data_IF_222707477270
#
_entry.id   IF_222707477270
#
_cell.length_a   1.000
_cell.length_b   1.000
_cell.length_c   1.000
_cell.angle_alpha   90.00
_cell.angle_beta   90.00
_cell.angle_gamma   90.00
#
_symmetry.space_group_name_H-M   'P 1'
#
loop_
_entity.id
_entity.type
_entity.pdbx_description
1 polymer ?
#
# COMPACT_ATOMS: atom_id res chain seq x y z
N UNK A 1 -19.48 37.28 26.11
CA UNK A 1 -18.77 37.50 24.41
C UNK A 1 -17.96 37.96 24.09
N UNK A 2 -17.10 37.38 23.73
CA UNK A 2 -15.86 37.34 22.18
C UNK A 2 -15.11 36.45 22.30
N UNK A 3 -15.32 35.83 20.71
CA UNK A 3 -14.84 34.78 19.67
C UNK A 3 -13.51 33.83 20.19
N UNK A 4 -14.17 32.63 20.48
CA UNK A 4 -13.30 31.47 20.31
C UNK A 4 -12.59 31.67 18.90
N UNK A 5 -11.25 32.14 19.02
CA UNK A 5 -10.68 31.52 17.95
C UNK A 5 -10.45 30.07 17.51
N UNK A 6 -11.24 29.95 16.90
CA UNK A 6 -11.28 28.29 16.22
C UNK A 6 -10.41 28.53 15.11
N UNK A 7 -8.76 28.80 15.29
CA UNK A 7 -8.34 28.73 14.06
C UNK A 7 -8.14 27.43 13.26
N UNK A 8 -9.14 27.62 12.17
CA UNK A 8 -8.71 26.32 10.94
C UNK A 8 -8.02 26.82 10.47
N UNK A 9 -6.96 25.95 11.08
CA UNK A 9 -5.52 26.31 10.54
C UNK A 9 -5.72 25.07 9.39
N UNK A 10 -5.59 25.28 8.03
CA UNK A 10 -5.93 25.10 6.56
C UNK A 10 -4.30 24.44 7.28
N UNK A 11 -4.39 22.83 6.82
CA UNK A 11 -3.86 21.79 6.68
C UNK A 11 -2.50 22.18 6.40
N UNK A 12 -1.09 22.30 6.81
CA UNK A 12 0.11 23.54 6.56
C UNK A 12 0.53 22.48 5.15
N UNK A 13 0.44 23.57 4.36
CA UNK A 13 0.67 22.70 2.90
C UNK A 13 1.83 21.94 2.54
N UNK A 14 2.68 21.90 2.97
CA UNK A 14 4.07 21.63 3.25
C UNK A 14 3.71 19.46 3.96
N UNK A 15 2.28 19.73 4.45
CA UNK A 15 2.31 18.74 5.55
C UNK A 15 2.33 17.20 4.10
N UNK A 16 1.51 17.06 2.97
CA UNK A 16 1.06 16.57 1.92
C UNK A 16 1.71 16.00 1.36
N UNK A 17 2.87 16.66 0.64
CA UNK A 17 4.26 16.19 0.25
C UNK A 17 4.90 15.03 0.76
N UNK A 18 5.05 16.25 2.11
CA UNK A 18 6.16 14.88 3.11
C UNK A 18 5.14 13.58 3.70
N UNK A 19 3.76 13.48 3.78
CA UNK A 19 3.45 12.31 3.86
C UNK A 19 3.76 11.14 2.65
N UNK A 20 3.12 11.48 0.98
CA UNK A 20 3.65 10.84 0.20
C UNK A 20 5.22 10.37 0.32
N UNK A 21 6.30 11.85 0.41
CA UNK A 21 7.20 11.40 0.77
C UNK A 21 7.81 9.76 1.47
N UNK A 22 7.06 9.85 2.78
CA UNK A 22 7.92 8.89 3.55
C UNK A 22 6.58 7.53 3.33
N UNK A 23 5.44 7.42 2.60
CA UNK A 23 5.07 6.42 1.50
C UNK A 23 5.86 5.98 0.58
N UNK A 24 6.22 6.90 0.15
CA UNK A 24 7.43 6.74 -1.18
C UNK A 24 8.86 5.61 -0.45
N UNK A 25 9.22 6.22 0.70
CA UNK A 25 10.21 5.04 1.81
C UNK A 25 9.51 4.06 1.94
N UNK A 26 8.49 3.91 2.59
CA UNK A 26 7.95 2.33 2.77
C UNK A 26 7.77 2.29 1.54
N UNK A 27 7.53 2.13 0.55
CA UNK A 27 7.18 1.24 -0.75
C UNK A 27 8.41 0.88 -0.97
N UNK A 28 9.51 1.63 -0.60
CA UNK A 28 11.18 1.28 -1.34
C UNK A 28 11.71 0.50 -0.23
N UNK A 29 11.53 0.25 1.10
CA UNK A 29 11.84 -0.71 1.96
C UNK A 29 10.79 -1.84 1.79
N UNK A 30 9.43 -1.71 1.62
CA UNK A 30 8.89 -3.26 1.34
C UNK A 30 9.54 -3.68 -0.13
N UNK A 31 9.49 -3.39 -1.11
CA UNK A 31 10.51 -4.04 -2.38
C UNK A 31 11.27 -4.24 -1.77
N UNK A 32 12.58 -3.32 -1.18
CA UNK A 32 13.94 -4.42 -0.74
C UNK A 32 13.63 -5.03 -0.11
N UNK A 33 12.55 -5.38 0.95
CA UNK A 33 12.38 -6.55 1.53
C UNK A 33 11.73 -7.86 0.59
N UNK A 34 11.05 -7.44 -0.19
CA UNK A 34 10.38 -8.81 -1.06
C UNK A 34 11.39 -9.35 -2.02
N UNK A 35 12.85 -8.11 -2.45
CA UNK A 35 14.01 -8.88 -3.36
C UNK A 35 15.14 -9.80 -2.28
N UNK A 36 14.48 -9.39 -0.68
CA UNK A 36 15.37 -10.44 -0.09
C UNK A 36 15.04 -11.72 0.62
N UNK A 37 13.17 -11.62 0.09
CA UNK A 37 11.96 -12.71 0.28
C UNK A 37 12.13 -13.02 1.80
N UNK A 38 12.21 -11.34 2.47
CA UNK A 38 12.19 -10.92 4.12
C UNK A 38 10.63 -10.84 4.33
N UNK A 39 9.67 -11.85 4.34
CA UNK A 39 8.05 -11.70 4.05
C UNK A 39 7.15 -11.01 5.62
N UNK A 40 8.42 -11.01 6.57
CA UNK A 40 8.37 -10.74 7.95
C UNK A 40 8.57 -8.97 8.11
N UNK A 41 9.22 -8.46 7.26
CA UNK A 41 9.57 -7.10 6.68
C UNK A 41 8.67 -6.56 5.99
N UNK A 42 8.10 -7.60 5.00
CA UNK A 42 6.95 -6.78 4.35
C UNK A 42 5.86 -6.50 4.86
N UNK A 43 5.32 -7.44 5.55
CA UNK A 43 3.96 -7.21 6.63
C UNK A 43 4.65 -6.31 7.68
N UNK A 44 5.70 -5.74 8.05
CA UNK A 44 5.85 -4.72 9.22
C UNK A 44 5.55 -3.36 8.22
N UNK A 45 6.31 -3.89 6.92
CA UNK A 45 6.47 -2.62 6.23
C UNK A 45 4.58 -2.06 5.37
N UNK A 46 3.63 -3.26 5.28
CA UNK A 46 2.15 -3.03 5.00
C UNK A 46 1.79 -2.35 6.06
N UNK A 47 1.90 -2.71 7.32
CA UNK A 47 1.26 -2.20 8.64
C UNK A 47 1.42 -0.89 8.84
N UNK A 48 2.82 -0.06 8.23
CA UNK A 48 3.23 1.12 8.48
C UNK A 48 2.64 1.67 7.31
N UNK A 49 2.45 1.29 5.99
CA UNK A 49 1.52 1.80 5.18
C UNK A 49 0.18 2.37 5.37
N UNK A 50 -0.59 1.18 5.84
CA UNK A 50 -2.06 1.16 6.13
C UNK A 50 -2.20 2.55 7.04
N UNK A 51 -1.03 2.92 8.15
CA UNK A 51 -1.23 3.84 8.63
C UNK A 51 -1.62 5.14 8.10
N UNK A 52 -0.26 5.17 7.22
CA UNK A 52 -0.08 6.44 6.64
C UNK A 52 -1.08 6.59 5.64
N UNK A 53 -1.71 5.80 5.10
CA UNK A 53 -2.72 5.75 3.88
C UNK A 53 -4.19 6.28 4.55
N UNK A 54 -4.35 5.54 5.98
CA UNK A 54 -5.54 6.46 6.91
C UNK A 54 -5.42 8.12 6.89
N UNK A 55 -4.04 8.52 7.52
CA UNK A 55 -4.00 9.81 7.55
C UNK A 55 -4.17 10.50 5.79
N UNK A 56 -3.75 10.14 4.71
CA UNK A 56 -3.81 10.56 3.79
C UNK A 56 -5.29 10.90 3.38
N UNK A 57 -6.07 9.78 3.39
CA UNK A 57 -7.93 9.37 2.45
C UNK A 57 -8.39 10.94 3.65
N UNK A 58 -7.59 11.69 5.09
CA UNK A 58 -8.30 12.63 5.58
C UNK A 58 -8.02 14.19 4.97
N UNK A 59 -7.21 13.97 3.98
CA UNK A 59 -6.52 14.81 3.26
C UNK A 59 -6.35 15.33 1.88
N UNK A 60 -7.67 15.58 1.14
CA UNK A 60 -7.36 15.82 -0.13
C UNK A 60 -6.27 16.51 -0.87
N UNK A 61 -5.87 16.10 -1.87
CA UNK A 61 -4.86 16.34 -2.23
C UNK A 61 -5.07 17.65 -3.37
N UNK A 62 -6.56 17.97 -3.80
CA UNK A 62 -6.62 18.86 -4.01
C UNK A 62 -6.70 20.32 -3.08
N UNK A 63 -6.32 20.62 -1.62
CA UNK A 63 -5.89 21.14 -1.34
C UNK A 63 -4.71 21.93 -1.11
N UNK A 64 -4.10 21.21 -1.94
CA UNK A 64 -2.77 21.42 -2.31
C UNK A 64 -2.32 23.04 -3.33
N UNK A 65 -1.65 23.54 -3.11
CA UNK A 65 -0.91 24.34 -4.53
C UNK A 65 -0.36 23.91 -5.75
N UNK A 66 -0.65 24.08 -6.53
CA UNK A 66 -0.25 23.44 -7.64
C UNK A 66 1.25 22.99 -7.76
N UNK A 67 1.93 23.18 -7.44
CA UNK A 67 3.26 22.82 -7.45
C UNK A 67 3.97 21.46 -6.50
N UNK A 68 2.81 21.38 -4.99
CA UNK A 68 3.15 20.54 -3.98
C UNK A 68 2.17 19.28 -4.70
N UNK A 69 0.95 19.84 -5.57
CA UNK A 69 0.63 18.10 -6.57
C UNK A 69 1.01 17.77 -7.16
N UNK A 70 2.18 18.27 -8.25
CA UNK A 70 2.70 18.12 -9.02
C UNK A 70 3.83 17.26 -8.29
N UNK A 71 4.56 17.21 -7.25
CA UNK A 71 5.40 16.51 -6.16
C UNK A 71 5.00 15.34 -5.72
N UNK A 72 3.25 15.14 -5.38
CA UNK A 72 2.96 14.03 -5.03
C UNK A 72 2.42 13.39 -5.83
N UNK A 73 2.26 13.41 -7.01
CA UNK A 73 2.04 12.95 -8.50
C UNK A 73 3.08 12.37 -8.44
N UNK A 74 4.42 12.49 -8.61
CA UNK A 74 5.73 11.97 -8.92
C UNK A 74 5.87 10.82 -7.77
N UNK A 75 5.66 11.57 -6.68
CA UNK A 75 5.71 9.89 -5.43
C UNK A 75 4.55 8.75 -5.50
N UNK A 76 3.44 9.35 -5.78
CA UNK A 76 2.44 8.48 -6.16
C UNK A 76 3.03 7.31 -7.17
N UNK A 77 3.56 8.09 -8.78
CA UNK A 77 3.74 7.12 -9.92
C UNK A 77 4.62 5.97 -8.87
N UNK A 78 6.08 6.55 -8.22
CA UNK A 78 6.91 5.85 -7.62
C UNK A 78 6.44 4.60 -6.68
N UNK A 79 5.47 5.14 -5.70
CA UNK A 79 5.35 4.07 -5.14
C UNK A 79 4.38 3.14 -5.58
N UNK A 80 3.65 3.45 -6.95
CA UNK A 80 2.83 2.34 -7.44
C UNK A 80 3.93 0.93 -8.20
N UNK A 81 4.66 1.74 -8.76
CA UNK A 81 5.65 0.99 -9.52
C UNK A 81 6.51 0.39 -8.44
N UNK A 82 7.14 0.73 -7.38
CA UNK A 82 7.43 -0.10 -6.27
C UNK A 82 6.42 -1.08 -6.09
N UNK A 83 4.91 -1.10 -5.66
CA UNK A 83 3.86 -2.11 -4.94
C UNK A 83 3.70 -2.80 -6.14
N UNK A 84 3.81 -2.85 -7.88
CA UNK A 84 3.79 -3.09 -9.02
C UNK A 84 5.16 -4.00 -9.23
N UNK A 85 6.17 -3.60 -8.45
CA UNK A 85 7.37 -4.39 -8.62
C UNK A 85 7.42 -5.59 -7.27
N UNK A 86 6.85 -5.41 -6.13
CA UNK A 86 6.75 -5.95 -5.23
C UNK A 86 5.71 -7.46 -5.88
N UNK A 87 4.67 -7.23 -6.08
CA UNK A 87 3.26 -8.14 -6.34
C UNK A 87 4.34 -8.97 -7.84
N UNK A 88 5.36 -8.38 -8.46
CA UNK A 88 6.00 -9.64 -9.23
C UNK A 88 6.77 -10.33 -8.87
N UNK A 89 7.11 -10.11 -7.61
CA UNK A 89 8.19 -10.90 -6.60
C UNK A 89 7.23 -11.98 -5.85
N UNK A 90 5.98 -11.35 -5.38
CA UNK A 90 5.10 -12.36 -4.63
C UNK A 90 4.33 -13.19 -5.50
N UNK A 91 3.29 -12.97 -6.40
CA UNK A 91 2.84 -13.41 -7.11
C UNK A 91 3.29 -14.88 -7.91
N UNK A 92 4.14 -15.04 -8.44
CA UNK A 92 4.34 -16.72 -8.89
C UNK A 92 4.47 -17.48 -7.93
N UNK A 93 5.05 -17.00 -6.73
CA UNK A 93 5.05 -18.46 -5.62
C UNK A 93 3.94 -18.39 -5.02
N UNK A 94 2.76 -17.57 -5.01
CA UNK A 94 1.97 -17.88 -4.69
C UNK A 94 0.78 -18.76 -5.54
N UNK A 95 0.77 -18.68 -6.72
CA UNK A 95 0.05 -19.27 -7.77
C UNK A 95 0.68 -20.86 -7.89
N UNK A 96 1.93 -20.81 -7.39
CA UNK A 96 2.59 -22.68 -7.47
C UNK A 96 1.91 -22.74 -5.88
N UNK A 97 1.61 -22.52 -4.95
CA UNK A 97 1.27 -22.96 -3.33
C UNK A 97 -0.21 -23.32 -3.45
N UNK A 98 -1.18 -22.00 -4.61
CA UNK A 98 -1.82 -22.20 -4.93
C UNK A 98 -2.77 -23.55 -5.73
N UNK A 99 -1.97 -24.08 -6.23
CA UNK A 99 -1.56 -25.46 -7.05
C UNK A 99 -1.25 -26.76 -6.41
N UNK A 100 -0.40 -26.36 -4.96
CA UNK A 100 0.22 -27.71 -4.36
C UNK A 100 -1.02 -27.81 -3.19
N UNK A 101 -1.41 -26.38 -2.80
CA UNK A 101 -2.95 -26.90 -1.68
C UNK A 101 -3.91 -27.18 -2.62
N UNK A 102 -4.15 -27.35 -3.61
CA UNK A 102 -5.06 -27.41 -4.29
C UNK A 102 -5.91 -28.78 -4.11
N UNK A 103 -7.12 -28.79 -3.05
CA UNK A 103 -7.48 -30.45 -2.50
C UNK A 103 -7.66 -31.38 -3.98
N UNK A 104 -7.08 -32.29 -3.81
CA UNK A 104 -7.73 -33.45 -5.18
C UNK A 104 -8.96 -33.68 -4.51
N UNK A 105 -10.01 -33.69 -5.40
CA UNK A 105 -11.12 -34.22 -5.21
C UNK A 105 -11.01 -35.71 -5.49
N UNK A 106 -10.82 -36.44 -4.46
CA UNK A 106 -10.86 -37.65 -4.82
C UNK A 106 -12.65 -37.81 -5.27
N UNK A 107 -12.47 -38.53 -6.60
CA UNK A 107 -13.98 -39.44 -6.87
C UNK A 107 -14.27 -40.69 -6.32
N UNK A 108 -14.57 -40.48 -4.90
CA UNK A 108 -15.09 -41.44 -4.73
C UNK A 108 -16.27 -41.92 -4.48
N UNK A 109 -17.37 -40.95 -4.80
CA UNK A 109 -18.67 -41.33 -4.49
C UNK A 109 -19.49 -41.20 -6.36
N UNK A 110 -18.87 -41.76 -7.35
CA UNK A 110 -19.73 -41.64 -8.65
C UNK A 110 -19.33 -43.57 -8.77
N UNK A 111 -18.81 -43.99 -8.25
CA UNK A 111 -18.96 -45.26 -8.76
C UNK A 111 -19.89 -46.31 -8.31
N UNK A 112 -20.65 -46.09 -7.26
CA UNK A 112 -20.92 -46.80 -6.35
C UNK A 112 -22.94 -46.93 -6.30
N UNK A 113 -23.37 -46.77 -7.35
CA UNK A 113 -24.69 -46.72 -7.63
C UNK A 113 -25.08 -47.21 -9.19
N UNK A 114 -24.21 -47.48 -9.49
CA UNK A 114 -24.75 -48.35 -10.67
C UNK A 114 -25.07 -50.02 -10.77
#
# INVERSE_FOLDING_TARGET
MMAGEDTGMAPDPALLPALYGQLAEISRTMLAAAQRGDWDAVTASESACAELVGQLRRRPIETCPPAERETCMQLIREILANDAATRNIAEPWMRELEQILRPRRHAFGAQMYR
#
